data_IF_536106745033
#
_entry.id   IF_536106745033
#
_cell.length_a   1.000
_cell.length_b   1.000
_cell.length_c   1.000
_cell.angle_alpha   90.00
_cell.angle_beta   90.00
_cell.angle_gamma   90.00
#
_symmetry.space_group_name_H-M   'P 1'
#
loop_
_entity.id
_entity.type
_entity.pdbx_description
1 polymer ?
#
# COMPACT_ATOMS: atom_id res chain seq x y z
N UNK A 1 19.55 18.53 -6.62
CA UNK A 1 19.27 17.46 -6.05
C UNK A 1 17.79 16.97 -5.87
N UNK A 2 17.02 15.92 -5.80
CA UNK A 2 15.65 16.21 -5.64
C UNK A 2 15.98 14.87 -4.47
N UNK A 3 14.76 14.96 -3.74
CA UNK A 3 14.57 13.71 -2.65
C UNK A 3 12.45 13.44 -2.67
N UNK A 4 12.06 12.42 -3.35
CA UNK A 4 10.78 11.95 -3.56
C UNK A 4 11.19 11.00 -2.02
N UNK A 5 9.69 11.71 -1.56
CA UNK A 5 9.29 10.51 -0.04
C UNK A 5 7.27 10.51 -0.46
N UNK A 6 6.97 9.39 0.14
CA UNK A 6 5.59 8.87 0.30
C UNK A 6 5.50 7.78 0.53
N UNK A 7 4.11 7.08 1.54
CA UNK A 7 3.90 6.11 1.54
C UNK A 7 3.52 4.47 1.09
N UNK A 8 3.21 5.83 -0.55
CA UNK A 8 2.65 4.67 -1.42
C UNK A 8 3.85 4.38 -2.58
N UNK A 9 4.64 3.11 -2.62
CA UNK A 9 5.57 3.07 -3.62
C UNK A 9 5.04 3.19 -5.28
N UNK A 10 4.16 2.86 -5.53
CA UNK A 10 3.67 3.28 -7.04
C UNK A 10 3.89 4.62 -7.03
N UNK A 11 3.04 5.25 -6.16
CA UNK A 11 2.84 6.86 -6.24
C UNK A 11 4.36 7.28 -6.32
N UNK A 12 5.90 6.76 -5.52
CA UNK A 12 6.77 7.78 -5.52
C UNK A 12 7.19 7.34 -6.98
N UNK A 13 7.16 5.96 -7.05
CA UNK A 13 7.56 5.27 -8.79
C UNK A 13 7.29 6.28 -9.82
N UNK A 14 5.69 6.95 -10.18
CA UNK A 14 5.23 7.34 -10.68
C UNK A 14 5.67 9.21 -10.51
N UNK A 15 6.19 9.68 -9.63
CA UNK A 15 5.94 10.97 -9.06
C UNK A 15 8.07 10.97 -10.09
N UNK A 16 8.69 10.16 -9.36
CA UNK A 16 10.06 9.66 -10.15
C UNK A 16 9.93 9.55 -11.56
N UNK A 17 9.43 9.15 -12.13
CA UNK A 17 9.49 9.14 -13.75
C UNK A 17 8.74 10.53 -14.15
N UNK A 18 8.12 10.86 -13.81
CA UNK A 18 7.69 12.47 -14.12
C UNK A 18 8.75 13.71 -13.82
N UNK A 19 9.43 13.54 -12.50
CA UNK A 19 10.56 13.83 -12.40
C UNK A 19 11.65 13.84 -13.06
N UNK A 20 11.67 12.66 -13.38
CA UNK A 20 12.83 11.75 -14.43
C UNK A 20 12.99 12.62 -16.02
N UNK A 21 11.43 12.73 -16.15
CA UNK A 21 10.92 13.33 -17.84
C UNK A 21 11.43 14.77 -17.63
N UNK A 22 10.74 15.49 -16.71
CA UNK A 22 11.30 16.61 -16.80
C UNK A 22 12.83 17.44 -16.51
N UNK A 23 13.66 16.66 -15.84
CA UNK A 23 14.58 16.40 -15.66
C UNK A 23 15.52 16.53 -16.82
N UNK A 24 15.16 15.47 -18.09
CA UNK A 24 15.79 15.03 -18.96
C UNK A 24 15.36 15.72 -20.11
N UNK A 25 14.04 16.49 -20.04
CA UNK A 25 13.13 17.30 -21.07
C UNK A 25 14.59 17.28 -22.26
N UNK A 26 15.27 18.28 -22.20
CA UNK A 26 16.46 18.25 -22.86
C UNK A 26 17.84 18.64 -22.49
N UNK A 27 18.45 17.69 -21.74
CA UNK A 27 19.05 17.41 -21.63
C UNK A 27 20.12 16.27 -21.29
N UNK A 28 19.26 15.28 -22.08
CA UNK A 28 19.96 13.97 -22.67
C UNK A 28 21.02 13.14 -21.67
N UNK A 29 19.98 13.13 -20.17
CA UNK A 29 21.36 12.46 -19.32
C UNK A 29 21.43 11.50 -19.53
N UNK A 30 22.38 10.57 -18.98
CA UNK A 30 22.41 8.94 -18.92
C UNK A 30 21.60 8.98 -17.55
N UNK A 31 20.97 8.32 -17.69
CA UNK A 31 20.19 7.57 -16.73
C UNK A 31 20.81 6.35 -16.12
N UNK A 32 20.97 6.62 -14.77
CA UNK A 32 21.34 5.00 -14.13
C UNK A 32 20.47 5.43 -12.61
N UNK A 33 20.08 3.96 -12.27
CA UNK A 33 19.58 3.80 -10.90
C UNK A 33 20.00 2.70 -10.23
N UNK A 34 19.36 2.60 -9.08
CA UNK A 34 19.96 2.11 -7.81
C UNK A 34 19.32 1.91 -7.06
N UNK A 35 19.32 0.67 -6.43
CA UNK A 35 18.68 -0.21 -5.00
C UNK A 35 19.81 -0.12 -3.72
N UNK A 36 19.66 0.99 -2.81
CA UNK A 36 20.81 1.17 -1.88
C UNK A 36 20.64 -0.27 -0.76
N UNK A 37 19.52 -0.57 -0.67
CA UNK A 37 19.49 -2.26 -0.10
C UNK A 37 20.25 -3.23 -0.26
N UNK A 38 20.35 -3.15 -1.52
CA UNK A 38 20.51 -4.41 -2.85
C UNK A 38 21.70 -4.56 -3.01
N UNK A 39 22.13 -2.98 -3.57
CA UNK A 39 23.82 -2.49 -4.23
C UNK A 39 24.55 -2.19 -3.19
N UNK A 40 25.74 -2.67 -3.79
CA UNK A 40 27.15 -2.57 -3.37
C UNK A 40 27.48 -0.35 -3.28
N UNK A 41 27.11 0.75 -2.41
CA UNK A 41 27.37 1.17 -2.23
C UNK A 41 28.62 2.35 -2.99
N UNK A 42 29.71 1.48 -2.53
CA UNK A 42 31.10 2.32 -3.57
C UNK A 42 30.98 2.05 -4.91
N UNK A 43 30.25 1.25 -5.53
CA UNK A 43 29.82 0.91 -6.95
C UNK A 43 28.84 1.64 -7.33
N UNK A 44 28.02 2.33 -6.69
CA UNK A 44 27.02 3.30 -6.61
C UNK A 44 28.08 4.99 -6.75
N UNK A 45 28.99 4.55 -5.87
CA UNK A 45 29.64 6.30 -5.81
C UNK A 45 30.33 6.09 -7.02
N UNK A 46 31.26 4.99 -7.05
CA UNK A 46 32.19 5.35 -8.45
C UNK A 46 31.47 5.28 -10.16
N UNK A 47 30.22 5.13 -9.79
CA UNK A 47 29.47 4.85 -11.18
C UNK A 47 28.89 6.63 -11.25
N UNK A 48 28.68 7.53 -10.35
CA UNK A 48 28.09 8.60 -9.84
C UNK A 48 29.38 9.57 -10.34
N UNK A 49 30.74 9.28 -10.08
CA UNK A 49 31.56 9.64 -10.14
C UNK A 49 32.53 9.51 -11.59
N UNK A 50 32.23 8.74 -12.62
CA UNK A 50 32.83 8.40 -13.96
C UNK A 50 32.17 9.26 -15.03
N UNK A 51 33.13 9.85 -16.09
CA UNK A 51 32.06 10.44 -17.18
C UNK A 51 30.53 9.89 -17.68
N UNK A 52 29.63 9.95 -18.02
CA UNK A 52 29.26 9.16 -18.93
C UNK A 52 29.56 8.58 -20.43
N UNK A 53 29.00 7.83 -20.77
CA UNK A 53 29.58 6.72 -22.12
C UNK A 53 28.81 7.84 -23.37
N UNK A 54 27.60 8.29 -22.97
CA UNK A 54 26.43 8.48 -24.03
C UNK A 54 25.87 10.30 -24.00
N UNK A 55 26.48 11.34 -22.65
CA UNK A 55 25.95 11.96 -22.71
C UNK A 55 26.97 13.38 -22.15
N UNK A 56 26.96 14.17 -21.80
CA UNK A 56 27.77 15.03 -20.92
C UNK A 56 27.35 15.10 -19.81
N UNK A 57 26.51 14.49 -18.91
CA UNK A 57 26.05 14.66 -17.68
C UNK A 57 25.05 13.48 -17.30
N UNK A 58 24.82 12.91 -15.95
CA UNK A 58 24.18 11.89 -15.77
C UNK A 58 23.11 11.81 -14.28
N UNK A 59 21.87 11.09 -14.75
CA UNK A 59 20.43 12.03 -13.77
C UNK A 59 21.11 10.34 -13.14
N UNK A 60 21.40 10.39 -11.93
CA UNK A 60 21.29 9.03 -10.45
C UNK A 60 20.53 8.91 -10.08
N UNK A 61 20.00 8.13 -9.52
CA UNK A 61 18.76 7.58 -9.05
C UNK A 61 19.02 6.61 -7.82
N UNK A 62 19.01 6.94 -6.90
CA UNK A 62 18.78 5.88 -5.87
C UNK A 62 17.83 5.18 -5.23
N UNK A 63 17.67 4.32 -4.94
CA UNK A 63 16.22 4.17 -4.16
C UNK A 63 16.24 3.47 -3.03
N UNK A 64 15.14 3.29 -1.77
CA UNK A 64 15.20 2.79 -0.94
C UNK A 64 15.99 3.36 0.16
N UNK A 65 16.20 4.37 0.11
CA UNK A 65 16.90 5.43 1.15
C UNK A 65 16.54 5.11 2.82
N UNK A 66 16.35 4.20 3.29
CA UNK A 66 15.47 3.65 4.42
C UNK A 66 16.98 4.46 5.65
N UNK A 67 18.13 5.09 5.36
CA UNK A 67 18.61 5.39 6.28
C UNK A 67 18.53 7.05 6.80
N UNK A 68 17.44 7.67 6.65
CA UNK A 68 16.84 8.73 6.70
C UNK A 68 15.77 8.83 7.67
N UNK A 69 15.39 7.11 8.33
CA UNK A 69 14.44 6.98 9.05
C UNK A 69 15.01 6.65 10.31
N UNK A 70 14.09 6.54 11.41
CA UNK A 70 14.41 5.35 12.78
C UNK A 70 14.31 3.58 12.34
N UNK A 71 13.66 3.56 11.24
CA UNK A 71 13.40 1.99 10.89
C UNK A 71 14.94 1.45 11.29
N UNK A 72 14.70 -0.27 11.71
CA UNK A 72 15.83 -0.83 11.24
C UNK A 72 15.97 -1.75 10.06
N UNK A 73 15.90 -1.19 8.91
CA UNK A 73 16.17 -1.69 8.06
C UNK A 73 17.83 -2.14 7.62
N UNK A 74 17.79 -3.83 7.02
CA UNK A 74 19.26 -3.73 6.68
C UNK A 74 20.03 -3.09 5.34
N UNK A 75 20.66 -2.41 5.34
CA UNK A 75 21.36 -2.25 4.29
C UNK A 75 22.16 -2.66 4.28
N UNK A 76 23.15 -2.83 2.87
CA UNK A 76 23.92 -2.87 2.26
C UNK A 76 25.41 -2.92 3.26
N UNK A 77 25.98 -3.52 3.48
CA UNK A 77 27.17 -3.24 4.76
C UNK A 77 28.04 -2.04 4.08
N UNK A 78 28.38 -2.01 2.65
CA UNK A 78 29.42 -1.03 2.37
C UNK A 78 28.77 0.64 2.92
N UNK A 79 27.42 0.52 3.09
CA UNK A 79 26.98 1.96 3.01
C UNK A 79 27.33 1.75 4.72
N UNK A 80 27.74 4.10 4.37
CA UNK A 80 27.76 4.70 5.75
C UNK A 80 27.39 5.67 5.67
N UNK A 81 26.50 6.31 6.70
CA UNK A 81 26.04 7.64 6.92
C UNK A 81 27.40 8.65 6.36
N UNK A 82 28.32 8.42 6.51
CA UNK A 82 29.26 9.61 6.47
C UNK A 82 30.11 9.37 5.00
N UNK A 83 30.11 8.21 4.73
CA UNK A 83 30.62 7.98 3.09
C UNK A 83 29.01 8.72 2.15
N UNK A 84 27.83 8.77 2.73
CA UNK A 84 26.57 8.82 1.94
C UNK A 84 27.18 10.61 1.70
N UNK A 85 27.38 11.51 3.13
CA UNK A 85 27.02 13.23 3.06
C UNK A 85 28.97 13.20 2.58
N UNK A 86 29.72 12.55 2.53
CA UNK A 86 31.43 12.93 1.25
C UNK A 86 30.63 12.75 0.63
N UNK A 87 29.77 11.39 -0.13
CA UNK A 87 29.42 11.23 -1.59
C UNK A 87 28.37 12.72 -1.86
N UNK A 88 27.71 13.22 -1.03
CA UNK A 88 26.95 14.54 -1.62
C UNK A 88 27.64 15.85 -1.72
N UNK A 89 28.27 16.17 -0.70
CA UNK A 89 29.46 16.84 -1.03
C UNK A 89 30.57 17.12 -1.99
N UNK A 90 30.71 16.07 -2.59
CA UNK A 90 31.77 16.25 -4.01
C UNK A 90 30.93 15.38 -5.24
N UNK A 91 30.06 15.23 -5.02
CA UNK A 91 28.78 15.59 -6.48
C UNK A 91 28.94 15.89 -7.10
N UNK A 92 29.54 15.97 -8.82
CA UNK A 92 29.78 16.47 -9.54
C UNK A 92 28.42 17.52 -9.99
N UNK A 93 28.45 18.54 -9.99
CA UNK A 93 27.66 19.80 -9.86
C UNK A 93 26.61 19.67 -11.35
N UNK A 94 27.37 19.29 -12.12
CA UNK A 94 26.56 19.13 -13.84
C UNK A 94 25.60 17.73 -13.75
N UNK A 95 26.09 16.85 -12.75
CA UNK A 95 25.09 16.00 -12.75
C UNK A 95 23.79 16.16 -12.15
N UNK A 96 22.49 15.34 -11.74
CA UNK A 96 21.70 15.28 -10.75
C UNK A 96 21.45 14.17 -10.09
N UNK A 97 20.97 14.28 -9.35
CA UNK A 97 20.53 13.27 -8.26
C UNK A 97 19.05 12.84 -7.84
N UNK A 98 18.42 11.89 -7.83
CA UNK A 98 17.14 11.46 -7.20
C UNK A 98 17.11 10.80 -6.13
N UNK A 99 16.63 11.00 -4.82
CA UNK A 99 16.62 9.89 -3.88
C UNK A 99 14.95 9.62 -3.77
N UNK A 100 15.15 8.44 -3.53
CA UNK A 100 13.48 7.85 -3.49
C UNK A 100 13.55 7.06 -1.84
N UNK A 101 12.33 7.29 -1.13
CA UNK A 101 11.74 6.81 0.37
C UNK A 101 10.53 6.00 0.50
N UNK A 102 10.20 5.08 0.46
CA UNK A 102 8.77 4.60 0.88
C UNK A 102 8.56 5.14 2.43
N UNK A 103 8.37 6.10 2.93
CA UNK A 103 8.01 6.49 3.90
C UNK A 103 7.67 8.38 4.15
N UNK A 104 6.47 8.42 4.52
CA UNK A 104 5.79 9.96 5.07
C UNK A 104 6.72 10.99 4.97
N UNK A 105 8.08 10.65 5.97
CA UNK A 105 8.65 11.49 6.64
C UNK A 105 9.90 10.88 6.88
N UNK A 106 10.87 12.13 6.98
CA UNK A 106 12.35 11.68 7.28
C UNK A 106 12.41 12.16 9.26
N UNK A 107 13.52 11.57 9.77
CA UNK A 107 13.78 11.92 11.13
C UNK A 107 14.06 12.94 11.04
N UNK A 108 13.46 14.25 12.17
CA UNK A 108 14.33 15.15 12.34
C UNK A 108 15.20 15.00 14.04
N UNK A 109 15.21 13.70 14.20
CA UNK A 109 16.10 13.29 15.33
C UNK A 109 17.49 13.15 14.26
N UNK A 110 17.68 12.28 13.17
CA UNK A 110 18.49 12.10 12.71
C UNK A 110 19.69 13.53 12.08
N UNK A 111 21.39 13.48 12.46
CA UNK A 111 21.58 14.45 11.65
C UNK A 111 21.40 14.63 10.49
N UNK A 112 21.46 13.17 9.58
CA UNK A 112 21.58 12.93 8.05
C UNK A 112 20.17 13.53 7.48
N UNK A 113 19.43 13.33 8.63
CA UNK A 113 18.16 13.70 8.01
C UNK A 113 17.70 15.79 7.53
N UNK A 114 18.60 16.16 8.55
CA UNK A 114 18.82 17.46 8.25
C UNK A 114 19.87 17.90 7.49
N UNK A 115 21.06 17.01 7.36
CA UNK A 115 22.09 17.66 5.80
C UNK A 115 21.14 17.29 4.96
N UNK A 116 20.02 16.35 4.32
CA UNK A 116 19.37 16.12 3.11
C UNK A 116 18.40 17.28 3.13
N UNK A 117 17.54 17.49 4.19
CA UNK A 117 16.73 18.32 4.17
C UNK A 117 17.23 19.92 3.50
N UNK A 118 18.97 20.22 3.82
CA UNK A 118 19.62 21.48 3.48
C UNK A 118 19.96 21.30 2.00
N UNK A 119 20.08 20.15 1.69
CA UNK A 119 20.76 19.58 0.12
C UNK A 119 19.86 19.49 -1.19
N UNK A 120 18.70 18.96 -0.47
CA UNK A 120 17.43 18.15 -1.14
C UNK A 120 16.38 18.95 -1.31
N UNK A 121 15.82 19.28 -2.73
CA UNK A 121 14.62 19.63 -2.95
C UNK A 121 13.45 18.55 -2.24
N UNK A 122 12.80 18.78 -1.63
CA UNK A 122 12.26 17.34 -0.93
C UNK A 122 10.69 17.91 -1.56
N UNK A 123 10.32 16.20 -2.42
CA UNK A 123 8.81 16.13 -2.77
C UNK A 123 8.43 15.27 -2.18
N UNK A 124 7.15 15.89 -1.10
CA UNK A 124 6.09 15.02 -0.48
C UNK A 124 5.06 14.45 -1.52
N UNK A 125 4.93 12.86 -1.49
CA UNK A 125 3.39 12.54 -1.65
C UNK A 125 2.52 12.20 -0.99
N UNK A 126 1.54 13.15 -1.07
CA UNK A 126 0.47 12.42 -0.11
C UNK A 126 -0.21 11.14 0.12
N UNK A 127 -0.36 10.44 0.98
CA UNK A 127 -0.57 9.20 1.00
C UNK A 127 -2.15 9.33 0.48
N UNK A 128 -2.74 8.29 -0.58
CA UNK A 128 -3.79 8.34 -1.23
C UNK A 128 -5.03 8.89 0.09
N UNK A 129 -5.92 9.56 -0.79
CA UNK A 129 -7.05 9.76 -0.01
C UNK A 129 -8.04 9.09 -1.23
N UNK A 130 -9.36 8.67 -0.91
CA UNK A 130 -10.26 8.64 -1.77
C UNK A 130 -10.26 9.90 -3.07
N UNK A 131 -10.71 11.32 -2.72
CA UNK A 131 -10.47 12.22 -3.80
C UNK A 131 -9.57 12.20 -4.65
N UNK A 132 -7.88 12.31 -4.21
CA UNK A 132 -6.89 11.73 -4.88
C UNK A 132 -6.83 10.66 -5.55
N UNK A 133 -7.29 9.60 -5.29
CA UNK A 133 -7.76 8.53 -6.33
C UNK A 133 -8.61 8.61 -7.21
N UNK A 134 -9.97 9.45 -7.10
CA UNK A 134 -10.91 9.73 -7.74
C UNK A 134 -10.21 10.63 -9.03
N UNK A 135 -9.36 11.50 -8.33
CA UNK A 135 -8.72 12.42 -9.38
C UNK A 135 -7.66 11.94 -10.23
N UNK A 136 -7.19 10.58 -10.16
CA UNK A 136 -5.85 9.68 -10.46
C UNK A 136 -6.86 9.22 -11.49
N UNK A 137 -8.19 8.46 -11.09
CA UNK A 137 -8.86 7.83 -12.17
C UNK A 137 -9.39 8.58 -13.23
N UNK A 138 -9.90 9.39 -13.09
CA UNK A 138 -10.71 10.76 -13.35
C UNK A 138 -9.30 11.11 -14.92
N UNK A 139 -8.27 11.27 -14.73
CA UNK A 139 -7.14 11.59 -15.66
C UNK A 139 -6.88 10.49 -16.29
N UNK A 140 -6.86 9.45 -15.95
CA UNK A 140 -6.63 8.18 -16.72
C UNK A 140 -8.01 8.19 -17.62
N UNK A 141 -9.26 7.73 -17.50
CA UNK A 141 -10.23 7.68 -18.16
C UNK A 141 -10.08 9.00 -19.15
N UNK A 142 -9.95 10.02 -18.86
CA UNK A 142 -9.74 10.94 -19.88
C UNK A 142 -8.84 11.03 -21.14
N UNK A 143 -7.21 11.17 -20.52
CA UNK A 143 -6.42 10.75 -21.07
C UNK A 143 -6.56 9.84 -22.27
N UNK A 144 -7.15 8.70 -21.56
CA UNK A 144 -7.44 7.26 -22.73
C UNK A 144 -9.14 7.47 -23.51
N UNK A 145 -10.14 8.47 -23.19
CA UNK A 145 -10.84 8.97 -24.61
C UNK A 145 -12.27 7.94 -23.68
N UNK A 146 -12.21 7.44 -22.35
CA UNK A 146 -13.01 6.71 -22.10
C UNK A 146 -13.83 7.05 -21.48
N UNK A 147 -15.29 6.74 -21.76
CA UNK A 147 -16.76 7.93 -20.73
C UNK A 147 -16.63 6.92 -19.93
N UNK A 148 -16.79 7.69 -18.49
CA UNK A 148 -17.57 7.42 -17.36
C UNK A 148 -18.78 7.82 -16.51
N UNK A 149 -19.36 7.49 -15.62
CA UNK A 149 -20.01 8.00 -14.80
C UNK A 149 -19.15 8.37 -13.32
N UNK A 150 -19.28 9.52 -12.78
CA UNK A 150 -18.73 10.09 -11.89
C UNK A 150 -19.31 9.28 -10.49
N UNK A 151 -20.53 9.15 -10.21
CA UNK A 151 -20.74 8.15 -9.54
C UNK A 151 -20.25 6.80 -9.28
N UNK A 152 -20.27 6.45 -10.54
CA UNK A 152 -19.92 5.03 -10.79
C UNK A 152 -18.20 4.62 -10.30
N UNK A 153 -17.28 6.09 -10.30
CA UNK A 153 -16.33 5.42 -9.69
C UNK A 153 -15.86 6.21 -8.36
N UNK A 154 -17.27 6.75 -7.65
CA UNK A 154 -17.10 7.11 -6.65
C UNK A 154 -17.35 5.67 -5.89
N UNK A 155 -18.26 4.59 -6.45
CA UNK A 155 -18.73 3.57 -6.02
C UNK A 155 -17.66 2.58 -5.64
N UNK A 156 -17.28 2.63 -6.80
CA UNK A 156 -16.22 1.56 -7.00
C UNK A 156 -14.61 2.22 -5.71
N UNK A 157 -14.66 3.52 -5.80
CA UNK A 157 -13.80 3.56 -4.67
C UNK A 157 -14.06 3.37 -3.17
N UNK A 158 -15.64 3.29 -2.95
CA UNK A 158 -16.19 3.05 -1.95
C UNK A 158 -15.98 1.44 -1.31
N UNK A 159 -15.79 0.89 -3.01
CA UNK A 159 -15.36 -0.80 -2.44
C UNK A 159 -14.51 -1.42 -2.58
N UNK A 160 -13.21 -1.02 -3.05
CA UNK A 160 -11.89 -1.43 -3.60
C UNK A 160 -11.20 -0.36 -2.42
N UNK A 161 -10.13 -1.66 -2.03
CA UNK A 161 -9.31 -1.37 -0.74
C UNK A 161 -8.55 0.18 -1.39
N UNK A 162 -7.99 0.92 -0.36
CA UNK A 162 -7.81 2.44 -0.96
C UNK A 162 -6.27 2.18 -1.11
N UNK A 163 -5.74 1.15 -2.10
CA UNK A 163 -4.11 1.49 -2.72
C UNK A 163 -4.06 1.32 -3.94
N UNK A 164 -2.95 1.79 -4.85
CA UNK A 164 -3.06 2.86 -6.44
C UNK A 164 -2.72 1.35 -6.57
N UNK A 165 -1.66 -0.03 -6.42
CA UNK A 165 -1.92 -0.86 -7.19
C UNK A 165 -3.25 -1.82 -7.65
N UNK A 166 -4.08 -1.78 -6.33
CA UNK A 166 -5.34 -2.35 -6.52
C UNK A 166 -6.25 -1.80 -6.99
N UNK A 167 -6.28 -0.37 -6.94
CA UNK A 167 -7.19 0.45 -7.72
C UNK A 167 -6.90 0.27 -9.59
N UNK A 168 -5.39 0.60 -9.59
CA UNK A 168 -5.52 0.72 -10.62
C UNK A 168 -5.63 -1.21 -11.64
N UNK A 169 -5.06 -2.06 -11.13
CA UNK A 169 -5.71 -3.20 -11.56
C UNK A 169 -7.28 -3.43 -11.75
N UNK A 170 -7.93 -2.96 -10.77
CA UNK A 170 -9.30 -3.32 -11.14
C UNK A 170 -9.91 -2.09 -12.18
N UNK A 171 -9.23 -0.66 -11.90
CA UNK A 171 -10.07 0.23 -13.57
C UNK A 171 -9.10 -0.64 -14.66
N UNK A 172 -8.16 -0.99 -14.73
CA UNK A 172 -7.68 -1.32 -15.58
C UNK A 172 -9.08 -2.40 -16.47
N UNK A 173 -9.04 -3.61 -15.63
CA UNK A 173 -10.19 -3.89 -15.93
C UNK A 173 -11.64 -4.10 -16.27
N UNK A 174 -11.88 -2.56 -15.72
CA UNK A 174 -12.99 -1.75 -16.19
C UNK A 174 -12.75 -1.36 -17.89
N UNK A 175 -11.49 -0.61 -18.01
CA UNK A 175 -11.34 -0.62 -19.21
C UNK A 175 -11.53 -1.44 -20.06
N UNK A 176 -10.55 -2.97 -19.88
CA UNK A 176 -10.68 -3.73 -20.85
C UNK A 176 -12.71 -4.22 -21.38
N UNK A 177 -13.00 -3.93 -20.47
CA UNK A 177 -14.76 -4.38 -21.05
C UNK A 177 -15.09 -3.49 -22.23
N UNK A 178 -14.11 -2.59 -22.72
CA UNK A 178 -14.42 -1.70 -23.97
C UNK A 178 -15.92 -0.87 -23.80
N UNK A 179 -16.36 -0.52 -22.65
CA UNK A 179 -17.48 -0.02 -22.49
C UNK A 179 -17.20 1.02 -21.65
N UNK A 180 -18.26 2.34 -21.70
CA UNK A 180 -18.53 3.51 -20.79
C UNK A 180 -18.58 3.14 -19.53
N UNK A 181 -17.42 3.60 -18.40
CA UNK A 181 -18.09 2.80 -17.06
C UNK A 181 -19.07 3.66 -16.25
N UNK A 182 -19.80 2.59 -15.73
CA UNK A 182 -21.45 2.98 -15.35
C UNK A 182 -21.67 2.16 -13.82
N UNK A 183 -22.30 2.39 -13.46
CA UNK A 183 -22.41 1.70 -12.12
C UNK A 183 -22.82 -0.01 -12.49
N UNK A 184 -23.36 -0.25 -13.20
CA UNK A 184 -23.85 -1.42 -13.53
C UNK A 184 -22.38 -2.38 -13.98
N UNK A 185 -21.59 -1.81 -14.67
CA UNK A 185 -20.07 -2.53 -15.03
C UNK A 185 -19.31 -2.55 -13.98
N UNK A 186 -19.13 -1.39 -13.44
CA UNK A 186 -18.69 -1.62 -11.66
C UNK A 186 -18.81 -2.57 -10.82
N UNK A 187 -19.99 -3.01 -10.62
CA UNK A 187 -20.65 -4.05 -9.99
C UNK A 187 -20.27 -5.19 -10.44
N UNK A 188 -20.43 -5.28 -11.96
CA UNK A 188 -19.46 -6.16 -12.19
C UNK A 188 -18.54 -7.20 -12.14
N UNK A 189 -17.53 -6.16 -11.96
CA UNK A 189 -16.48 -5.89 -12.09
C UNK A 189 -15.64 -6.22 -10.75
N UNK A 190 -16.56 -5.62 -9.48
CA UNK A 190 -16.53 -5.48 -8.53
C UNK A 190 -17.44 -6.69 -7.48
N UNK A 191 -17.90 -8.02 -8.93
CA UNK A 191 -18.29 -8.67 -8.07
C UNK A 191 -17.44 -9.86 -7.00
N UNK A 192 -15.98 -9.82 -7.61
CA UNK A 192 -15.48 -10.45 -6.50
C UNK A 192 -15.27 -9.71 -5.18
N UNK A 193 -15.45 -8.72 -4.97
CA UNK A 193 -16.05 -7.68 -3.89
C UNK A 193 -17.01 -7.78 -3.20
N UNK A 194 -17.90 -8.04 -3.90
CA UNK A 194 -19.53 -8.36 -3.80
C UNK A 194 -20.13 -8.92 -3.02
N UNK A 195 -19.16 -10.38 -3.88
CA UNK A 195 -20.02 -11.62 -3.34
C UNK A 195 -19.57 -12.07 -2.09
N UNK A 196 -19.06 -11.38 -1.06
CA UNK A 196 -19.09 -11.64 -0.12
C UNK A 196 -18.97 -10.35 0.88
N UNK A 197 -20.42 -10.25 1.38
CA UNK A 197 -20.23 -9.23 2.54
C UNK A 197 -19.61 -9.35 3.62
N UNK A 198 -18.65 -9.39 3.35
CA UNK A 198 -17.60 -9.41 4.39
C UNK A 198 -17.52 -8.90 6.09
N UNK A 199 -18.28 -7.51 6.18
CA UNK A 199 -18.83 -7.02 7.20
C UNK A 199 -19.96 -8.38 7.56
N UNK A 200 -20.43 -9.09 6.84
CA UNK A 200 -21.66 -10.07 7.32
C UNK A 200 -20.62 -11.43 7.99
N UNK A 201 -19.52 -11.70 7.24
CA UNK A 201 -19.24 -12.72 8.13
C UNK A 201 -17.97 -12.46 8.61
N UNK A 202 -17.53 -11.13 8.54
CA UNK A 202 -16.86 -10.98 10.28
C UNK A 202 -18.03 -10.43 11.28
N UNK A 203 -19.51 -9.76 11.31
CA UNK A 203 -20.11 -9.59 12.19
C UNK A 203 -20.83 -11.23 12.68
N UNK A 204 -20.83 -12.36 11.56
CA UNK A 204 -21.30 -13.36 12.14
C UNK A 204 -19.98 -14.03 12.48
N UNK A 205 -18.69 -14.47 12.15
CA UNK A 205 -17.69 -14.33 13.22
C UNK A 205 -17.28 -13.91 14.24
N UNK A 206 -17.73 -12.91 14.98
CA UNK A 206 -17.78 -12.33 15.99
C UNK A 206 -18.60 -12.61 17.01
N UNK A 207 -19.92 -12.47 16.04
CA UNK A 207 -21.30 -12.43 17.45
C UNK A 207 -21.81 -14.76 17.28
N UNK A 208 -20.47 -15.10 16.73
CA UNK A 208 -20.81 -16.71 16.68
C UNK A 208 -22.16 -17.04 15.66
N UNK A 209 -22.55 -16.40 14.88
CA UNK A 209 -23.46 -17.00 14.20
C UNK A 209 -22.92 -18.39 12.77
N UNK A 210 -22.46 -19.41 13.92
CA UNK A 210 -21.62 -20.25 13.05
C UNK A 210 -22.45 -20.97 11.82
N UNK A 211 -23.61 -20.74 11.68
CA UNK A 211 -24.64 -21.54 10.39
C UNK A 211 -24.23 -20.35 9.25
N UNK A 212 -24.55 -19.21 9.44
CA UNK A 212 -24.33 -18.00 8.32
C UNK A 212 -22.95 -17.74 8.06
N UNK A 213 -22.05 -17.79 8.94
CA UNK A 213 -20.43 -18.19 8.37
C UNK A 213 -20.26 -18.76 7.70
N UNK A 214 -20.20 -20.17 8.29
CA UNK A 214 -19.73 -21.58 7.78
C UNK A 214 -20.21 -21.65 5.87
N UNK A 215 -22.03 -20.88 5.67
CA UNK A 215 -22.00 -20.64 4.47
C UNK A 215 -21.65 -19.98 3.91
N UNK A 216 -21.22 -18.62 4.52
CA UNK A 216 -20.38 -17.49 3.44
C UNK A 216 -19.23 -18.02 3.40
N UNK A 217 -18.31 -18.63 4.06
CA UNK A 217 -17.07 -19.46 3.89
C UNK A 217 -17.22 -20.77 2.79
N UNK A 218 -18.26 -21.59 2.99
CA UNK A 218 -18.74 -22.46 1.48
C UNK A 218 -18.69 -22.13 0.41
N UNK A 219 -19.62 -20.87 0.02
CA UNK A 219 -19.79 -19.95 -0.71
C UNK A 219 -18.14 -19.48 -1.53
N UNK A 220 -17.30 -19.35 -0.41
CA UNK A 220 -16.35 -18.34 -0.96
C UNK A 220 -14.97 -19.58 -1.49
N UNK A 221 -15.00 -20.74 -0.55
CA UNK A 221 -14.07 -21.70 -1.06
C UNK A 221 -14.89 -22.30 -2.53
N UNK A 222 -16.14 -22.32 -2.62
CA UNK A 222 -16.50 -22.85 -4.26
C UNK A 222 -16.05 -21.93 -5.32
N UNK A 223 -16.06 -20.75 -4.67
CA UNK A 223 -15.24 -19.48 -6.04
C UNK A 223 -13.93 -19.61 -6.08
N UNK A 224 -13.57 -19.12 -5.14
CA UNK A 224 -11.97 -18.90 -5.32
C UNK A 224 -10.85 -19.85 -4.74
N UNK A 225 -11.57 -21.11 -4.34
CA UNK A 225 -10.36 -22.22 -4.01
C UNK A 225 -9.57 -22.00 -3.49
N UNK A 226 -9.59 -20.51 -2.64
CA UNK A 226 -8.49 -20.78 -1.55
C UNK A 226 -8.79 -19.78 -0.48
N UNK A 227 -8.20 -21.15 1.05
CA UNK A 227 -8.39 -21.06 2.19
C UNK A 227 -7.80 -20.07 2.42
N UNK A 228 -6.52 -19.58 2.40
CA UNK A 228 -5.52 -19.04 3.11
C UNK A 228 -5.97 -17.44 2.54
N UNK A 229 -6.61 -16.76 1.68
CA UNK A 229 -6.86 -15.53 1.16
C UNK A 229 -8.63 -15.21 1.76
N UNK A 230 -9.34 -16.71 2.18
CA UNK A 230 -9.81 -16.18 3.15
C UNK A 230 -10.03 -16.04 4.79
N UNK A 231 -9.22 -16.19 5.17
CA UNK A 231 -8.77 -16.49 6.43
C UNK A 231 -7.88 -15.00 6.64
N UNK A 232 -6.73 -14.59 5.55
CA UNK A 232 -6.42 -13.04 5.71
C UNK A 232 -7.51 -11.83 5.27
N UNK A 233 -8.44 -12.47 4.47
CA UNK A 233 -9.66 -11.35 4.57
C UNK A 233 -10.50 -11.39 5.88
N UNK A 234 -10.33 -12.44 6.60
CA UNK A 234 -11.22 -11.84 7.97
C UNK A 234 -10.35 -11.45 9.34
N UNK A 235 -8.33 -11.72 8.68
CA UNK A 235 -7.81 -11.36 9.70
C UNK A 235 -8.06 -9.70 9.48
N UNK A 236 -7.74 -9.31 8.06
CA UNK A 236 -7.46 -7.33 7.99
C UNK A 236 -8.76 -7.22 8.47
N UNK A 237 -9.95 -7.67 8.17
CA UNK A 237 -11.50 -6.88 8.45
C UNK A 237 -11.34 -6.81 10.07
N UNK A 238 -11.32 -7.71 11.09
CA UNK A 238 -11.04 -7.84 12.67
C UNK A 238 -10.07 -6.98 12.96
N UNK A 239 -8.88 -6.62 11.93
CA UNK A 239 -7.39 -5.55 12.58
C UNK A 239 -7.93 -4.51 12.36
N UNK A 240 -9.09 -3.95 11.21
CA UNK A 240 -9.89 -2.44 10.83
C UNK A 240 -11.30 -2.60 12.23
N UNK A 241 -11.69 -3.09 12.38
CA UNK A 241 -12.55 -2.92 13.64
C UNK A 241 -12.02 -2.90 14.62
N UNK A 242 -10.74 -3.55 15.15
CA UNK A 242 -10.15 -3.35 16.38
C UNK A 242 -9.37 -1.83 16.64
N UNK A 243 -9.00 -1.59 15.23
CA UNK A 243 -8.45 -0.55 15.23
C UNK A 243 -9.36 1.14 15.55
N UNK A 244 -10.40 0.84 14.65
CA UNK A 244 -11.39 1.48 14.76
C UNK A 244 -12.03 1.98 16.07
N UNK A 245 -12.14 0.74 16.55
CA UNK A 245 -12.23 1.00 18.28
C UNK A 245 -11.83 1.57 19.27
N UNK A 246 -10.13 1.27 18.76
CA UNK A 246 -9.24 1.94 19.66
C UNK A 246 -8.97 3.02 19.57
N UNK A 247 -9.21 3.90 17.88
CA UNK A 247 -9.66 5.52 17.76
C UNK A 247 -10.82 5.71 18.09
N UNK A 248 -11.89 5.17 18.22
CA UNK A 248 -13.00 5.82 18.80
C UNK A 248 -12.92 6.06 20.28
N UNK A 249 -12.52 5.38 21.10
CA UNK A 249 -11.75 5.07 22.47
C UNK A 249 -11.19 6.33 22.93
N UNK A 250 -10.34 6.71 21.86
CA UNK A 250 -9.23 7.95 22.12
C UNK A 250 -10.27 9.56 21.43
N UNK A 251 -11.54 9.30 21.70
CA UNK A 251 -12.30 10.54 21.15
C UNK A 251 -11.96 10.75 19.65
N UNK A 252 -11.34 10.23 18.67
CA UNK A 252 -11.26 10.47 17.58
C UNK A 252 -12.30 10.63 16.95
N UNK A 253 -12.62 11.35 15.90
CA UNK A 253 -13.83 11.83 15.09
C UNK A 253 -13.39 10.93 13.86
N UNK A 254 -14.71 10.79 13.52
CA UNK A 254 -14.72 9.63 12.26
C UNK A 254 -13.62 9.98 10.64
N UNK A 255 -13.57 11.13 10.72
CA UNK A 255 -12.79 11.63 9.41
C UNK A 255 -11.34 11.50 9.73
N UNK A 256 -10.71 11.84 10.96
CA UNK A 256 -9.69 11.63 11.51
C UNK A 256 -9.16 10.09 11.41
N UNK A 257 -10.30 9.14 11.71
CA UNK A 257 -10.07 7.63 11.58
C UNK A 257 -9.87 7.08 10.45
N UNK A 258 -10.80 7.82 9.72
CA UNK A 258 -10.71 7.60 8.03
C UNK A 258 -9.40 8.04 7.29
N UNK A 259 -8.27 8.97 7.96
CA UNK A 259 -7.75 9.52 7.27
C UNK A 259 -6.74 9.22 8.17
N UNK A 260 -6.60 8.50 9.32
CA UNK A 260 -5.39 7.69 9.83
C UNK A 260 -5.02 6.36 9.07
N UNK A 261 -6.35 5.65 9.73
CA UNK A 261 -6.48 3.98 8.93
C UNK A 261 -6.45 3.90 7.42
N UNK A 262 -6.42 5.49 6.93
CA UNK A 262 -6.79 4.72 5.11
C UNK A 262 -7.62 4.13 4.60
N UNK A 263 -9.34 3.98 4.92
CA UNK A 263 -10.46 3.37 5.27
C UNK A 263 -11.23 4.67 4.73
N UNK A 264 -12.20 4.46 3.66
CA UNK A 264 -13.62 5.21 3.65
C UNK A 264 -14.51 5.33 4.47
N UNK A 265 -15.12 6.47 4.47
CA UNK A 265 -16.07 6.30 6.15
C UNK A 265 -17.14 5.51 5.50
N UNK A 266 -17.89 4.93 4.66
CA UNK A 266 -18.67 3.94 4.42
C UNK A 266 -18.20 2.69 5.31
N UNK A 267 -16.69 1.94 5.26
CA UNK A 267 -16.60 1.13 5.47
C UNK A 267 -16.32 1.37 7.22
N UNK A 268 -15.66 2.62 7.60
CA UNK A 268 -16.25 2.68 9.17
C UNK A 268 -17.21 2.25 8.96
N UNK A 269 -18.66 3.40 9.10
CA UNK A 269 -19.88 3.03 9.25
C UNK A 269 -20.08 1.67 9.08
N UNK A 270 -19.90 0.69 8.45
CA UNK A 270 -20.16 -0.19 8.10
C UNK A 270 -19.57 -1.64 9.43
N UNK A 271 -18.35 -1.27 9.26
CA UNK A 271 -17.57 -1.82 10.17
C UNK A 271 -18.24 -1.50 12.01
N UNK A 272 -18.35 -0.25 12.03
CA UNK A 272 -19.49 0.32 13.28
C UNK A 272 -20.86 -0.18 13.51
N UNK A 273 -21.33 -1.16 12.36
CA UNK A 273 -22.24 -1.71 12.84
C UNK A 273 -22.28 -3.19 13.37
N UNK A 274 -21.18 -3.23 13.56
CA UNK A 274 -20.45 -4.81 14.28
C UNK A 274 -20.96 -4.50 15.41
N UNK A 275 -21.70 -5.51 16.16
CA UNK A 275 -22.32 -5.50 17.65
C UNK A 275 -21.29 -5.83 18.68
N UNK A 276 -19.90 -6.30 17.90
CA UNK A 276 -19.02 -7.20 19.23
C UNK A 276 -17.98 -5.93 19.46
N UNK A 277 -18.15 -5.45 20.70
CA UNK A 277 -16.96 -3.80 21.06
C UNK A 277 -15.96 -4.48 21.77
N UNK A 278 -15.50 -5.68 22.41
CA UNK A 278 -14.63 -6.24 23.23
C UNK A 278 -12.96 -6.43 22.46
N UNK A 279 -12.79 -5.43 22.75
CA UNK A 279 -11.03 -5.65 22.18
C UNK A 279 -9.86 -6.78 22.39
N UNK A 280 -10.41 -7.56 23.66
CA UNK A 280 -9.83 -8.44 24.21
C UNK A 280 -9.86 -9.79 23.30
N UNK A 281 -11.89 -10.00 23.38
CA UNK A 281 -11.80 -10.88 21.74
C UNK A 281 -11.48 -11.23 20.45
N UNK A 282 -11.78 -10.08 19.80
CA UNK A 282 -11.26 -9.69 18.75
C UNK A 282 -9.49 -9.61 18.62
N UNK A 283 -8.82 -9.60 19.50
CA UNK A 283 -7.60 -10.12 19.77
C UNK A 283 -6.85 -11.18 20.00
N UNK A 284 -7.86 -11.84 20.40
CA UNK A 284 -8.24 -13.17 20.70
C UNK A 284 -7.98 -14.29 19.53
N UNK A 285 -9.12 -13.77 18.82
CA UNK A 285 -9.22 -14.74 17.65
C UNK A 285 -8.24 -13.80 16.06
N UNK A 286 -7.89 -12.78 16.57
CA UNK A 286 -6.96 -12.52 15.55
C UNK A 286 -5.32 -13.51 15.73
N UNK A 287 -4.92 -13.78 16.92
CA UNK A 287 -3.98 -14.38 17.08
C UNK A 287 -4.05 -15.81 16.64
N UNK A 288 -5.46 -16.36 17.28
CA UNK A 288 -5.68 -17.77 16.60
C UNK A 288 -5.57 -17.93 15.21
N UNK A 289 -5.96 -16.98 14.54
CA UNK A 289 -6.18 -17.35 12.94
C UNK A 289 -4.65 -16.98 12.35
N UNK A 290 -3.93 -16.62 13.21
CA UNK A 290 -1.93 -16.40 12.71
C UNK A 290 -1.80 -18.01 12.98
N UNK A 291 -2.30 -17.91 14.44
CA UNK A 291 -1.62 -19.79 14.03
C UNK A 291 -2.26 -20.72 13.10
N UNK A 292 -3.28 -20.44 13.05
CA UNK A 292 -3.93 -21.65 11.76
C UNK A 292 -2.70 -21.20 10.36
N UNK A 293 -2.99 -20.28 10.06
CA UNK A 293 -2.33 -20.07 9.18
C UNK A 293 -0.86 -20.57 8.91
N UNK A 294 0.40 -20.13 10.31
CA UNK A 294 1.04 -20.83 10.79
C UNK A 294 1.33 -22.49 10.77
N UNK A 295 0.37 -22.63 11.21
CA UNK A 295 -0.02 -24.38 10.83
C UNK A 295 -0.30 -25.07 9.49
N UNK A 296 -1.19 -23.95 8.39
CA UNK A 296 -1.40 -24.63 7.07
C UNK A 296 0.08 -24.45 6.11
N UNK A 297 0.82 -22.87 6.59
CA UNK A 297 2.14 -22.87 6.24
C UNK A 297 3.24 -23.66 6.23
N UNK A 298 3.54 -24.53 7.44
CA UNK A 298 4.39 -25.19 7.93
C UNK A 298 3.25 -26.73 7.43
N UNK A 299 2.82 -27.03 6.95
CA UNK A 299 2.30 -28.39 6.00
C UNK A 299 1.56 -29.32 7.18
N UNK A 300 1.45 -28.64 8.37
CA UNK A 300 0.85 -29.39 9.85
C UNK A 300 -0.49 -29.53 9.44
N UNK A 301 -1.42 -28.82 9.25
CA UNK A 301 -2.13 -28.39 8.80
C UNK A 301 -3.38 -28.69 7.04
N UNK A 302 -3.83 -29.93 6.89
CA UNK A 302 -4.63 -29.90 5.93
C UNK A 302 -5.36 -28.69 5.30
N UNK A 303 -5.33 -28.09 4.37
CA UNK A 303 -5.67 -26.71 3.87
C UNK A 303 -7.38 -26.99 3.81
N UNK A 304 -7.72 -28.21 3.49
CA UNK A 304 -9.19 -28.45 3.46
C UNK A 304 -10.24 -28.16 4.88
N UNK A 305 -9.98 -29.38 5.36
CA UNK A 305 -10.78 -29.89 7.00
C UNK A 305 -10.07 -29.53 8.23
N UNK A 306 -8.56 -28.98 8.59
CA UNK A 306 -9.15 -28.42 10.10
C UNK A 306 -8.74 -26.79 9.82
N UNK A 307 -9.04 -25.92 9.20
CA UNK A 307 -9.59 -24.63 8.99
C UNK A 307 -10.65 -24.51 9.19
N UNK A 308 -11.72 -25.79 8.67
CA UNK A 308 -13.10 -25.26 9.21
C UNK A 308 -13.86 -25.79 11.07
N UNK A 309 -12.87 -26.95 11.08
CA UNK A 309 -13.21 -27.27 12.63
C UNK A 309 -12.47 -26.09 13.41
N UNK A 310 -11.10 -25.33 13.18
CA UNK A 310 -10.33 -24.36 13.73
C UNK A 310 -11.39 -22.93 13.92
N UNK A 311 -12.20 -22.60 12.60
CA UNK A 311 -13.26 -21.39 13.20
C UNK A 311 -14.35 -22.20 13.98
N UNK A 312 -14.82 -22.82 13.57
CA UNK A 312 -16.21 -23.28 14.53
C UNK A 312 -15.50 -23.43 16.45
N UNK A 313 -14.41 -23.90 16.55
CA UNK A 313 -13.85 -24.04 17.51
C UNK A 313 -13.79 -22.27 18.10
N UNK A 314 -13.05 -21.49 17.40
CA UNK A 314 -12.95 -19.86 17.62
C UNK A 314 -14.14 -19.40 18.09
N UNK A 315 -15.49 -20.14 17.57
CA UNK A 315 -16.63 -19.27 17.49
C UNK A 315 -17.35 -19.92 18.64
N UNK A 316 -17.07 -20.97 19.21
CA UNK A 316 -17.77 -21.95 20.46
C UNK A 316 -16.94 -21.97 22.20
N UNK A 317 -15.67 -21.16 21.74
CA UNK A 317 -14.57 -20.94 22.69
C UNK A 317 -14.42 -19.47 23.22
#
# INVERSE_FOLDING_TARGET
MNLIIGTDAFLVEKELEKTTKIINKNKDFEIIRFNLIEEDFENIVNQANTFSLFSSQKLIIIEECWFLTEKKVNLNKSFSVEKFQTFIENFPPENSLILTLNESKISKKLKIGKFVESKFKIIEIPALNINTAYNFIEKKLNHEGILFDSKAIWEFLNIVPLDARVIRNEISKLIGLGKPIDLNNVNSVLNEYYFYDIFKIVNSFLNEKIVDFMSDYYKYIQLNKDVLGFIYLIISSLIQVRNIIILKNKSYNFNHISERLGINMFRINKLLEIKVQNLDKINDKIKEMYVIISNILKGNFDSKVIPELSFIKLMVG
#
